data_IF_130323348595
#
_entry.id   IF_130323348595
#
_cell.length_a   1.000
_cell.length_b   1.000
_cell.length_c   1.000
_cell.angle_alpha   90.00
_cell.angle_beta   90.00
_cell.angle_gamma   90.00
#
_symmetry.space_group_name_H-M   'P 1'
#
loop_
_entity.id
_entity.type
_entity.pdbx_description
1 polymer ?
#
# COMPACT_ATOMS: atom_id res chain seq x y z
N UNK A 1 9.17 17.99 1.96
CA UNK A 1 7.42 17.94 1.52
C UNK A 1 6.23 18.42 1.64
N UNK A 2 6.16 19.77 1.87
CA UNK A 2 5.46 20.55 2.25
C UNK A 2 3.82 20.24 1.90
N UNK A 3 3.72 19.77 0.66
CA UNK A 3 2.33 19.91 -0.10
C UNK A 3 1.68 18.53 0.14
N UNK A 4 2.04 17.48 0.47
CA UNK A 4 1.67 16.26 1.25
C UNK A 4 0.80 16.18 2.54
N UNK A 5 1.46 16.77 3.58
CA UNK A 5 1.29 16.61 4.63
C UNK A 5 -0.04 16.63 5.07
N UNK A 6 -1.15 17.06 4.55
CA UNK A 6 -2.23 17.04 4.69
C UNK A 6 -3.33 15.44 4.44
N UNK A 7 -2.84 15.15 3.26
CA UNK A 7 -2.85 13.59 3.20
C UNK A 7 -2.38 12.77 3.90
N UNK A 8 -0.90 13.33 4.87
CA UNK A 8 -0.47 12.28 5.63
C UNK A 8 -1.12 12.25 6.99
N UNK A 9 -1.71 13.79 7.31
CA UNK A 9 -2.14 13.84 8.69
C UNK A 9 -3.64 13.07 8.59
N UNK A 10 -4.10 12.97 7.05
CA UNK A 10 -5.78 12.26 7.12
C UNK A 10 -5.81 10.68 7.46
N UNK A 11 -4.75 10.42 6.30
CA UNK A 11 -4.46 8.86 6.69
C UNK A 11 -3.83 8.34 8.07
N UNK A 12 -3.06 8.96 9.07
CA UNK A 12 -2.74 8.96 10.07
C UNK A 12 -3.98 8.96 11.10
N UNK A 13 -4.90 9.75 10.87
CA UNK A 13 -6.19 10.20 11.72
C UNK A 13 -6.98 8.68 11.40
N UNK A 14 -6.76 8.21 10.50
CA UNK A 14 -7.76 7.27 9.81
C UNK A 14 -7.01 6.08 10.48
N UNK A 15 -5.52 5.75 10.52
CA UNK A 15 -4.69 4.40 11.34
C UNK A 15 -5.12 4.52 12.46
N UNK A 16 -4.95 5.93 13.62
CA UNK A 16 -5.85 5.42 14.55
C UNK A 16 -6.69 5.41 15.00
N UNK A 17 -8.20 6.22 13.83
CA UNK A 17 -9.44 5.46 14.39
C UNK A 17 -9.56 3.50 14.00
N UNK A 18 -8.58 3.25 13.41
CA UNK A 18 -8.90 2.33 12.40
C UNK A 18 -7.82 1.13 13.94
N UNK A 19 -7.40 1.58 14.24
CA UNK A 19 -6.38 0.32 15.19
C UNK A 19 -7.48 0.12 16.54
N UNK A 20 -7.41 -1.05 15.84
CA UNK A 20 -8.15 -2.11 17.27
C UNK A 20 -7.50 -3.11 17.80
N UNK A 21 -7.26 -2.71 19.11
CA UNK A 21 -6.60 -3.40 20.07
C UNK A 21 -5.21 -4.33 19.35
N UNK A 22 -4.80 -4.67 18.76
CA UNK A 22 -3.36 -5.11 17.95
C UNK A 22 -3.34 -5.37 16.39
N UNK A 23 -4.15 -4.93 15.47
CA UNK A 23 -4.36 -4.81 13.89
C UNK A 23 -4.48 -3.30 13.54
N UNK A 24 -3.89 -2.98 12.96
CA UNK A 24 -3.61 -1.68 12.11
C UNK A 24 -4.67 -2.09 10.56
N UNK A 25 -6.11 -1.56 10.73
CA UNK A 25 -6.25 -1.83 9.45
C UNK A 25 -6.58 -1.41 8.16
N UNK A 26 -6.01 -0.19 8.49
CA UNK A 26 -5.12 0.72 7.19
C UNK A 26 -3.40 1.39 7.16
N UNK A 27 -2.92 1.35 6.90
CA UNK A 27 -1.69 1.57 6.71
C UNK A 27 -1.24 2.05 5.18
N UNK A 28 -0.81 3.54 5.94
CA UNK A 28 -0.28 4.25 5.04
C UNK A 28 1.52 4.44 4.49
N UNK A 29 1.60 4.30 3.65
CA UNK A 29 3.24 4.44 3.52
C UNK A 29 3.30 5.32 2.07
N UNK A 30 3.92 6.87 2.73
CA UNK A 30 4.30 7.46 1.54
C UNK A 30 6.05 7.69 0.99
N UNK A 31 6.30 7.30 0.26
CA UNK A 31 8.11 7.87 -0.43
C UNK A 31 8.12 8.65 -1.74
N UNK A 32 8.49 10.02 -1.34
CA UNK A 32 8.20 11.15 -2.23
C UNK A 32 6.94 10.98 -3.22
N UNK A 33 6.65 10.75 -4.00
CA UNK A 33 5.47 10.29 -4.85
C UNK A 33 5.05 9.00 -4.77
N UNK A 34 5.72 8.26 -4.41
CA UNK A 34 5.22 6.74 -4.27
C UNK A 34 4.41 6.21 -3.28
N UNK A 35 2.96 6.09 -3.33
CA UNK A 35 1.88 6.19 -2.10
C UNK A 35 1.47 4.45 -2.14
N UNK A 36 1.56 3.76 -1.05
CA UNK A 36 1.21 2.54 -0.93
C UNK A 36 0.30 2.29 0.28
N UNK A 37 -0.83 1.87 -0.11
CA UNK A 37 -1.97 1.81 1.22
C UNK A 37 -2.41 0.31 1.59
N UNK A 38 -1.94 -0.28 2.89
CA UNK A 38 -2.16 -1.29 2.87
C UNK A 38 -3.34 -1.63 3.50
N UNK A 39 -4.28 -2.49 3.34
CA UNK A 39 -5.83 -2.54 4.29
C UNK A 39 -5.52 -4.29 4.74
N UNK A 40 -6.03 -4.33 5.80
CA UNK A 40 -6.20 -5.65 6.60
C UNK A 40 -7.32 -6.48 5.64
N UNK A 41 -6.65 -7.97 5.14
CA UNK A 41 -7.56 -8.51 4.08
C UNK A 41 -8.32 -9.58 5.31
N UNK A 42 -9.28 -8.80 5.94
CA UNK A 42 -10.42 -9.56 7.08
C UNK A 42 -11.46 -9.97 6.24
N UNK A 43 -12.12 -10.87 6.86
CA UNK A 43 -13.48 -10.76 5.53
C UNK A 43 -14.46 -9.44 5.64
N UNK A 44 -14.56 -9.24 7.24
CA UNK A 44 -15.46 -8.02 7.20
C UNK A 44 -14.56 -6.18 7.07
N UNK A 45 -13.81 -6.35 6.06
CA UNK A 45 -12.87 -5.09 5.76
C UNK A 45 -13.21 -5.37 4.26
N UNK A 46 -13.85 -6.09 4.04
CA UNK A 46 -13.82 -6.20 2.10
C UNK A 46 -14.58 -4.97 1.54
N UNK A 47 -13.87 -4.38 0.74
CA UNK A 47 -14.12 -3.42 0.14
C UNK A 47 -13.10 -1.83 0.81
N UNK A 48 -12.62 -1.93 2.21
CA UNK A 48 -11.98 -0.39 2.58
C UNK A 48 -10.91 -0.74 1.73
N UNK A 49 -10.57 -1.41 0.77
CA UNK A 49 -9.09 -0.85 -0.19
C UNK A 49 -9.95 0.10 -1.21
N UNK A 50 -11.17 -0.24 -1.79
CA UNK A 50 -11.97 0.74 -2.92
C UNK A 50 -12.35 2.10 -1.91
N UNK A 51 -12.45 2.16 -0.91
CA UNK A 51 -13.25 2.94 0.32
C UNK A 51 -11.43 3.85 0.65
N UNK A 52 -10.32 2.93 0.79
CA UNK A 52 -9.35 4.08 1.09
C UNK A 52 -8.83 4.90 -0.32
N UNK A 53 -8.91 3.97 -1.74
CA UNK A 53 -8.94 4.90 -2.54
C UNK A 53 -9.36 6.09 -2.81
N UNK A 54 -10.77 6.19 -2.91
CA UNK A 54 -11.67 6.62 -3.18
C UNK A 54 -11.35 7.93 -2.23
N UNK A 55 -11.40 7.53 -1.08
CA UNK A 55 -10.53 8.66 0.16
C UNK A 55 -9.52 9.43 -0.59
N UNK A 56 -8.50 8.64 -0.28
CA UNK A 56 -7.06 9.23 -1.22
C UNK A 56 -7.64 10.55 -2.18
N UNK A 57 -8.22 9.67 -3.41
CA UNK A 57 -8.64 10.44 -4.27
C UNK A 57 -9.13 11.79 -3.72
N UNK A 58 -10.29 11.84 -3.11
CA UNK A 58 -10.88 12.96 -2.40
C UNK A 58 -10.27 14.12 -1.62
N UNK A 59 -8.78 13.40 -0.90
CA UNK A 59 -7.82 14.29 -0.82
C UNK A 59 -6.68 15.10 -1.47
N UNK A 60 -6.58 14.34 -2.45
CA UNK A 60 -5.68 14.81 -3.70
C UNK A 60 -6.42 15.68 -4.69
N UNK A 61 -7.48 15.43 -4.63
CA UNK A 61 -8.13 16.44 -5.49
C UNK A 61 -8.07 18.11 -5.36
N UNK A 62 -7.61 18.50 -3.95
CA UNK A 62 -7.81 20.19 -3.22
C UNK A 62 -6.25 20.18 -3.63
N UNK A 63 -5.48 18.91 -3.85
CA UNK A 63 -4.41 19.51 -3.54
C UNK A 63 -4.17 19.44 -5.29
N UNK A 64 -4.99 19.48 -6.47
CA UNK A 64 -4.36 19.39 -8.04
C UNK A 64 -3.63 18.57 -8.24
N UNK A 65 -3.62 17.04 -7.48
CA UNK A 65 -2.72 15.95 -7.68
C UNK A 65 -3.77 15.35 -8.48
N UNK A 66 -3.45 14.32 -9.78
CA UNK A 66 -4.10 13.53 -10.26
C UNK A 66 -3.25 12.21 -10.06
N UNK A 67 -3.95 11.23 -9.72
CA UNK A 67 -3.56 10.02 -9.84
C UNK A 67 -3.60 9.04 -11.16
N UNK A 68 -2.47 8.38 -11.29
CA UNK A 68 -2.30 8.23 -12.55
C UNK A 68 -3.14 6.50 -12.60
N UNK A 69 -3.98 6.82 -13.08
CA UNK A 69 -5.21 5.48 -13.47
C UNK A 69 -4.08 4.08 -14.15
N UNK A 70 -3.55 4.13 -14.59
CA UNK A 70 -2.87 3.28 -15.30
C UNK A 70 -1.48 2.30 -14.37
N UNK A 71 -1.05 3.24 -13.14
CA UNK A 71 -0.25 3.04 -12.41
C UNK A 71 -0.76 2.47 -10.78
N UNK A 72 -2.22 2.97 -11.13
CA UNK A 72 -2.54 2.76 -9.27
C UNK A 72 -2.99 1.56 -9.90
N UNK A 73 -3.18 0.35 -9.24
CA UNK A 73 -3.74 -0.91 -9.11
C UNK A 73 -3.73 -1.61 -7.55
N UNK A 74 -5.07 -1.87 -7.54
CA UNK A 74 -5.56 -2.66 -6.48
C UNK A 74 -4.88 -4.28 -6.22
N UNK A 75 -4.19 -4.43 -5.40
CA UNK A 75 -3.28 -5.96 -5.73
C UNK A 75 -3.75 -6.59 -4.52
N UNK A 76 -4.22 -7.79 -4.57
CA UNK A 76 -4.79 -8.68 -3.05
C UNK A 76 -3.44 -9.42 -3.33
N UNK A 77 -2.67 -9.13 -2.25
CA UNK A 77 -1.43 -10.07 -1.79
C UNK A 77 -1.98 -11.36 -0.58
N UNK A 78 -2.71 -11.15 -0.44
CA UNK A 78 -3.71 -12.80 0.19
C UNK A 78 -3.73 -13.88 -0.86
N UNK A 79 -4.13 -13.34 -2.33
CA UNK A 79 -4.25 -14.43 -3.43
C UNK A 79 -2.90 -14.76 -4.17
N UNK A 80 -1.93 -14.21 -3.74
CA UNK A 80 -0.35 -14.28 -4.15
C UNK A 80 -0.22 -13.59 -5.37
N UNK A 81 -0.78 -12.10 -5.46
CA UNK A 81 -0.67 -11.17 -6.40
C UNK A 81 0.71 -10.45 -5.77
N UNK A 82 1.62 -9.71 -6.47
CA UNK A 82 2.87 -9.24 -6.11
C UNK A 82 2.40 -7.46 -6.64
N UNK A 83 3.18 -7.15 -5.64
CA UNK A 83 3.21 -5.51 -5.61
C UNK A 83 4.49 -4.92 -6.05
N UNK A 84 4.50 -4.06 -6.70
CA UNK A 84 6.01 -3.13 -6.83
C UNK A 84 6.35 -2.12 -5.82
N UNK A 85 7.37 -1.41 -4.93
CA UNK A 85 7.39 -0.49 -4.20
C UNK A 85 8.73 -0.44 -4.07
N UNK A 86 9.30 0.92 -4.51
CA UNK A 86 10.43 1.46 -3.99
C UNK A 86 11.41 0.48 -4.80
N UNK A 87 11.46 -0.02 -5.64
CA UNK A 87 12.34 -0.80 -7.09
C UNK A 87 12.65 -2.38 -6.18
N UNK A 88 11.22 -2.51 -5.46
CA UNK A 88 11.30 -3.66 -4.73
C UNK A 88 9.75 -4.54 -5.55
N UNK A 89 9.82 -5.64 -5.47
CA UNK A 89 8.50 -6.52 -5.60
C UNK A 89 8.46 -7.14 -4.52
N UNK A 90 7.10 -6.98 -3.73
CA UNK A 90 6.66 -7.69 -2.71
C UNK A 90 6.00 -8.96 -2.86
N UNK A 91 6.20 -10.05 -2.34
CA UNK A 91 4.74 -10.88 -2.70
C UNK A 91 4.67 -11.87 -1.49
N UNK A 92 3.10 -12.53 -1.12
CA UNK A 92 3.43 -13.49 -0.12
C UNK A 92 3.05 -14.63 -0.84
N UNK A 93 4.03 -15.89 -0.22
CA UNK A 93 4.72 -16.81 -0.58
C UNK A 93 4.33 -17.72 0.69
N UNK A 94 3.90 -18.51 0.66
CA UNK A 94 3.97 -20.39 1.12
C UNK A 94 5.97 -20.54 1.62
N UNK A 95 5.82 -20.81 2.58
CA UNK A 95 7.26 -21.44 3.19
C UNK A 95 7.69 -22.69 2.31
N UNK A 96 8.90 -23.36 2.50
CA UNK A 96 9.71 -24.27 1.69
C UNK A 96 8.68 -26.02 2.60
N UNK A 97 8.21 -25.32 3.94
CA UNK A 97 7.49 -26.45 4.29
C UNK A 97 5.74 -25.75 4.61
N UNK A 98 5.29 -25.43 3.70
CA UNK A 98 4.09 -24.98 3.28
C UNK A 98 3.42 -24.13 4.97
N UNK A 99 3.80 -24.34 5.81
CA UNK A 99 3.36 -24.41 7.21
C UNK A 99 2.74 -22.41 7.47
N UNK A 100 3.98 -22.09 7.26
CA UNK A 100 3.58 -20.25 7.38
C UNK A 100 3.67 -19.77 5.86
N UNK A 101 2.85 -18.25 5.76
CA UNK A 101 3.20 -17.46 4.85
C UNK A 101 4.23 -16.61 5.17
N UNK A 102 5.12 -16.11 4.49
CA UNK A 102 5.74 -14.93 5.10
C UNK A 102 6.14 -14.03 3.47
N UNK A 103 6.01 -12.70 3.45
CA UNK A 103 6.53 -11.62 2.32
C UNK A 103 7.75 -11.50 1.95
N UNK A 104 7.99 -12.46 0.73
CA UNK A 104 9.04 -12.21 -0.11
C UNK A 104 9.41 -11.15 -0.80
N UNK A 105 10.80 -10.55 -0.54
CA UNK A 105 11.08 -9.35 -1.10
C UNK A 105 12.06 -9.20 -2.52
N UNK A 106 12.02 -9.32 -3.56
CA UNK A 106 12.98 -9.26 -4.43
C UNK A 106 12.99 -7.81 -4.86
N UNK A 107 14.15 -7.86 -5.64
CA UNK A 107 14.68 -6.16 -5.77
C UNK A 107 14.26 -6.51 -7.60
N UNK A 108 13.66 -5.22 -8.08
CA UNK A 108 12.97 -5.14 -9.64
C UNK A 108 14.25 -5.39 -10.21
N UNK A 109 14.55 -5.87 -11.39
CA UNK A 109 15.51 -6.25 -12.61
C UNK A 109 15.88 -4.65 -12.93
N UNK A 110 15.02 -3.85 -13.02
CA UNK A 110 15.56 -2.54 -13.70
C UNK A 110 16.65 -1.70 -12.55
N UNK A 111 16.23 -1.47 -11.06
CA UNK A 111 17.02 -1.62 -9.73
C UNK A 111 18.80 -2.07 -10.12
N UNK A 112 18.46 -3.45 -10.14
CA UNK A 112 20.23 -4.58 -10.18
C UNK A 112 21.20 -4.00 -11.10
N UNK A 113 20.50 -2.92 -12.02
CA UNK A 113 21.41 -2.91 -13.60
C UNK A 113 21.53 -0.95 -12.92
N UNK A 114 21.49 -0.35 -11.77
CA UNK A 114 21.91 0.93 -11.44
C UNK A 114 23.17 0.58 -10.43
N UNK A 115 23.83 -0.45 -10.20
CA UNK A 115 25.39 -0.70 -9.58
C UNK A 115 25.87 -1.11 -10.62
N UNK A 116 26.67 -0.15 -11.53
CA UNK A 116 27.79 -0.22 -11.87
C UNK A 116 29.16 0.79 -12.00
#
# INVERSE_FOLDING_TARGET
NIYLNEVDLSFDAIRLKTTENHYEAVNYHRFADDIVITVSGHSSKRGWAELALRRLWEQLKPLGVELNLEKTRMVNVLKGEPFGFLGFNLRRVLNRNKNRHFVLITPKKTACTKVK
#
